data_IF_428273838303
#
_entry.id   IF_428273838303
#
_cell.length_a   1.000
_cell.length_b   1.000
_cell.length_c   1.000
_cell.angle_alpha   90.00
_cell.angle_beta   90.00
_cell.angle_gamma   90.00
#
_symmetry.space_group_name_H-M   'P 1'
#
loop_
_entity.id
_entity.type
_entity.pdbx_description
1 polymer ?
#
# COMPACT_ATOMS: atom_id res chain seq x y z
N UNK A 1 -19.97 94.87 -16.69
CA UNK A 1 -20.62 95.43 -15.70
C UNK A 1 -21.06 94.34 -15.29
N UNK A 2 -21.19 93.63 -13.96
CA UNK A 2 -20.77 94.24 -12.54
C UNK A 2 -19.99 93.29 -11.80
N UNK A 3 -19.07 93.82 -11.25
CA UNK A 3 -18.40 92.78 -10.18
C UNK A 3 -19.07 92.72 -8.11
N UNK A 4 -18.96 91.22 -7.94
CA UNK A 4 -19.39 91.21 -6.26
C UNK A 4 -18.51 89.89 -6.43
N UNK A 5 -17.49 90.14 -5.67
CA UNK A 5 -17.25 89.91 -4.49
C UNK A 5 -16.74 88.27 -3.68
N UNK A 6 -16.22 87.52 -3.36
CA UNK A 6 -15.23 86.80 -2.83
C UNK A 6 -15.70 86.82 -1.32
N UNK A 7 -16.39 85.98 -0.82
CA UNK A 7 -16.53 85.40 0.41
C UNK A 7 -15.55 83.70 1.39
N UNK A 8 -14.25 84.05 1.35
CA UNK A 8 -13.60 82.71 1.71
C UNK A 8 -14.45 82.75 3.22
N UNK A 9 -14.79 81.05 3.25
CA UNK A 9 -15.32 80.37 4.58
C UNK A 9 -14.31 79.07 4.48
N UNK A 10 -13.25 79.65 5.80
CA UNK A 10 -12.30 78.65 5.95
C UNK A 10 -13.09 77.48 7.24
N UNK A 11 -13.24 75.85 6.55
CA UNK A 11 -13.88 75.10 7.08
C UNK A 11 -12.73 74.06 7.78
N UNK A 12 -12.52 74.27 8.77
CA UNK A 12 -10.99 73.03 9.80
C UNK A 12 -11.76 72.02 9.21
N UNK A 13 -11.02 71.38 8.41
CA UNK A 13 -11.05 69.67 8.22
C UNK A 13 -10.28 68.93 9.64
N UNK A 14 -10.79 68.68 10.38
CA UNK A 14 -9.61 67.94 11.42
C UNK A 14 -9.90 65.92 10.56
N UNK A 15 -8.69 65.86 10.32
CA UNK A 15 -8.50 64.46 9.88
C UNK A 15 -8.45 64.04 10.95
N UNK A 16 -9.56 62.77 11.11
CA UNK A 16 -9.41 61.58 12.24
C UNK A 16 -9.05 60.38 11.95
N UNK A 17 -7.76 60.51 12.16
CA UNK A 17 -6.59 59.25 11.76
C UNK A 17 -6.91 58.35 12.69
N UNK A 18 -7.91 56.95 11.63
CA UNK A 18 -8.75 55.90 12.29
C UNK A 18 -7.57 55.47 12.13
N UNK A 19 -7.19 55.23 13.06
CA UNK A 19 -5.46 53.81 13.15
C UNK A 19 -6.35 52.18 12.83
N UNK A 20 -6.68 51.67 11.52
CA UNK A 20 -6.93 50.05 11.48
C UNK A 20 -5.81 49.95 11.59
N UNK A 21 -5.72 49.17 13.00
CA UNK A 21 -5.02 47.71 13.24
C UNK A 21 -5.63 47.12 12.36
N UNK A 22 -5.12 46.37 11.09
CA UNK A 22 -5.55 45.48 10.64
C UNK A 22 -4.71 43.94 10.99
N UNK A 23 -5.07 43.55 12.20
CA UNK A 23 -4.87 42.39 12.31
C UNK A 23 -4.64 41.47 11.50
N UNK A 24 -2.98 41.24 11.19
CA UNK A 24 -2.49 40.20 10.42
C UNK A 24 -2.90 39.04 11.31
N UNK A 25 -3.36 38.88 10.72
CA UNK A 25 -4.25 36.91 10.83
C UNK A 25 -3.22 36.51 10.00
N UNK A 26 -1.75 36.07 10.48
CA UNK A 26 -1.14 34.98 10.31
C UNK A 26 -1.69 33.73 9.68
N UNK A 27 -2.31 33.69 8.28
CA UNK A 27 -2.60 32.61 8.23
C UNK A 27 -1.39 31.63 8.00
N UNK A 28 -1.40 30.87 9.58
CA UNK A 28 -0.29 29.67 9.35
C UNK A 28 -0.74 28.93 8.06
N UNK A 29 0.27 29.05 7.41
CA UNK A 29 0.24 28.10 6.13
C UNK A 29 0.22 26.75 7.16
N UNK A 30 -0.91 25.99 6.97
CA UNK A 30 -1.02 24.72 7.51
C UNK A 30 0.11 23.99 6.31
N UNK A 31 1.65 23.63 7.27
CA UNK A 31 2.00 22.50 6.99
C UNK A 31 1.73 21.31 5.81
N UNK A 32 1.96 21.32 4.27
CA UNK A 32 1.71 20.50 3.45
C UNK A 32 2.60 19.53 3.43
N UNK A 33 2.35 18.17 3.49
CA UNK A 33 3.04 16.55 3.39
C UNK A 33 2.73 16.41 2.35
N UNK A 34 3.93 15.90 1.27
CA UNK A 34 3.86 15.29 0.02
C UNK A 34 4.48 13.75 0.23
N UNK A 35 3.07 13.39 -0.25
CA UNK A 35 4.42 11.21 -0.44
C UNK A 35 3.49 10.88 -1.82
N UNK A 36 4.18 9.69 -1.91
CA UNK A 36 4.16 8.88 -3.25
C UNK A 36 4.66 7.64 -3.24
N UNK A 37 3.84 6.83 -3.55
CA UNK A 37 4.53 5.25 -3.46
C UNK A 37 3.39 4.08 -3.87
N UNK A 38 3.54 3.30 -2.67
CA UNK A 38 2.62 1.99 -3.26
C UNK A 38 1.17 2.05 -3.29
N UNK A 39 0.76 1.80 -4.63
CA UNK A 39 -0.76 1.96 -4.34
C UNK A 39 -1.32 0.87 -3.60
N UNK A 40 -0.65 -0.34 -3.16
CA UNK A 40 -1.56 -1.12 -2.19
C UNK A 40 -2.03 -0.40 -0.81
N UNK A 41 -1.55 0.42 -0.43
CA UNK A 41 -1.90 1.37 0.53
C UNK A 41 -2.93 2.82 0.45
N UNK A 42 -3.08 3.28 -0.78
CA UNK A 42 -3.70 4.21 -1.01
C UNK A 42 -5.39 3.99 -0.53
N UNK A 43 -6.22 3.03 -0.30
CA UNK A 43 -7.54 3.38 0.30
C UNK A 43 -7.48 3.76 1.74
N UNK A 44 -6.21 3.24 2.09
CA UNK A 44 -6.11 3.21 3.83
C UNK A 44 -5.38 4.85 3.86
N UNK A 45 -4.45 5.18 3.26
CA UNK A 45 -4.01 6.28 3.43
C UNK A 45 -4.58 7.74 2.60
N UNK A 46 -5.69 7.47 1.85
CA UNK A 46 -6.37 8.04 1.44
C UNK A 46 -7.63 8.28 2.59
N UNK A 47 -8.02 7.58 3.27
CA UNK A 47 -8.66 7.31 4.22
C UNK A 47 -8.14 8.33 5.29
N UNK A 48 -6.83 8.22 5.72
CA UNK A 48 -5.97 9.11 7.02
C UNK A 48 -5.78 10.12 6.08
N UNK A 49 -5.61 10.71 5.53
CA UNK A 49 -5.77 12.20 4.82
C UNK A 49 -6.81 12.62 5.20
N UNK A 50 -8.31 12.39 4.79
CA UNK A 50 -9.47 12.77 5.13
C UNK A 50 -9.76 13.01 6.84
N UNK A 51 -8.97 12.58 7.73
CA UNK A 51 -9.43 12.35 9.05
C UNK A 51 -8.00 12.88 9.65
N UNK A 52 -7.19 13.03 9.24
CA UNK A 52 -6.19 13.86 10.09
C UNK A 52 -6.39 15.54 9.91
N UNK A 53 -6.17 15.93 11.04
CA UNK A 53 -6.79 17.57 11.63
C UNK A 53 -4.96 18.08 11.75
N UNK A 54 -4.29 17.36 11.39
CA UNK A 54 -2.75 18.13 11.32
C UNK A 54 -2.43 19.19 10.22
N UNK A 55 -1.23 18.86 10.07
CA UNK A 55 -0.85 19.63 8.64
C UNK A 55 -1.37 18.92 7.21
N UNK A 56 -1.72 19.17 6.24
CA UNK A 56 -2.25 18.49 5.33
C UNK A 56 -1.52 17.53 4.54
N UNK A 57 -2.12 16.52 3.82
CA UNK A 57 -1.29 15.28 3.53
C UNK A 57 -1.65 14.86 2.03
N UNK A 58 -1.08 15.12 0.99
CA UNK A 58 -1.32 14.75 -0.03
C UNK A 58 -0.12 13.42 -0.89
N UNK A 59 -0.92 11.83 -1.45
CA UNK A 59 -0.67 10.82 -1.26
C UNK A 59 -0.67 10.80 -2.63
N UNK A 60 0.60 10.17 -3.60
CA UNK A 60 0.09 9.90 -4.77
C UNK A 60 0.65 8.44 -4.87
N UNK A 61 -0.18 7.35 -5.46
CA UNK A 61 -0.44 6.25 -5.59
C UNK A 61 0.59 5.82 -7.28
N UNK A 62 1.74 6.07 -6.99
CA UNK A 62 2.48 5.57 -8.61
C UNK A 62 3.44 4.02 -7.91
N UNK A 63 3.16 3.54 -7.48
CA UNK A 63 4.10 2.31 -7.07
C UNK A 63 4.99 2.10 -6.22
N UNK A 64 5.57 1.12 -5.52
CA UNK A 64 6.48 1.30 -4.55
C UNK A 64 7.75 1.40 -5.23
N UNK A 65 8.30 0.60 -6.22
CA UNK A 65 9.64 1.41 -7.12
C UNK A 65 9.33 3.45 -7.39
N UNK A 66 8.22 3.41 -7.76
CA UNK A 66 8.40 5.19 -8.08
C UNK A 66 8.23 6.16 -6.67
N UNK A 67 7.94 5.68 -5.70
CA UNK A 67 7.95 5.98 -3.96
C UNK A 67 9.32 6.13 -3.96
N UNK A 68 10.20 4.47 -3.73
CA UNK A 68 11.24 4.91 -3.53
C UNK A 68 11.99 5.56 -4.46
N UNK A 69 11.90 5.54 -5.86
CA UNK A 69 12.71 6.53 -6.41
C UNK A 69 12.31 8.49 -5.87
N UNK A 70 11.17 8.72 -5.61
CA UNK A 70 10.95 10.05 -5.29
C UNK A 70 11.47 10.76 -4.18
N UNK A 71 11.64 9.53 -3.04
CA UNK A 71 12.02 9.86 -1.70
C UNK A 71 13.42 9.67 -1.78
N UNK A 72 14.21 8.80 -2.75
CA UNK A 72 15.63 9.52 -2.88
C UNK A 72 16.04 10.59 -3.70
N UNK A 73 15.46 11.24 -4.68
CA UNK A 73 15.62 12.02 -5.28
C UNK A 73 14.94 13.34 -4.40
N UNK A 74 14.10 13.24 -3.16
CA UNK A 74 13.93 14.04 -1.98
C UNK A 74 12.41 14.85 -3.14
N UNK A 75 11.93 14.25 -4.09
CA UNK A 75 10.71 15.31 -4.36
C UNK A 75 9.81 15.05 -3.85
N UNK A 76 9.39 14.33 -2.89
CA UNK A 76 8.56 14.56 -1.73
C UNK A 76 8.95 14.08 -0.29
N UNK A 77 7.78 14.47 0.95
CA UNK A 77 8.94 14.73 2.03
C UNK A 77 8.55 13.07 2.53
N UNK A 78 7.80 12.19 2.21
CA UNK A 78 7.67 10.92 2.59
C UNK A 78 7.39 9.97 1.26
N UNK A 79 8.52 8.74 1.03
CA UNK A 79 8.02 7.54 0.39
C UNK A 79 6.74 6.73 0.78
N UNK A 80 6.80 5.37 0.28
CA UNK A 80 5.59 4.28 0.46
C UNK A 80 6.05 3.13 -0.36
N UNK A 81 6.21 2.12 0.01
CA UNK A 81 6.84 0.77 -0.38
C UNK A 81 5.87 -0.56 0.13
N UNK A 82 5.88 -1.47 -0.27
CA UNK A 82 4.99 -2.84 0.59
C UNK A 82 6.30 -3.53 -0.05
N UNK A 83 7.65 -3.42 -0.16
CA UNK A 83 8.56 -4.37 0.01
C UNK A 83 9.59 -3.41 1.04
N UNK A 84 10.46 -4.03 1.40
CA UNK A 84 11.56 -3.50 2.52
C UNK A 84 12.81 -3.16 1.42
N UNK A 85 13.26 -1.88 1.82
CA UNK A 85 14.30 -1.26 1.24
C UNK A 85 15.05 -2.60 0.59
N UNK A 86 16.25 -2.62 -0.16
CA UNK A 86 17.10 -3.11 -0.36
C UNK A 86 18.89 -2.04 -0.18
N UNK A 87 19.79 -3.10 0.39
CA UNK A 87 21.02 -2.36 0.82
C UNK A 87 21.18 -1.25 -0.10
N UNK A 88 21.09 -1.21 -1.42
CA UNK A 88 21.54 -0.44 -2.54
C UNK A 88 20.65 0.99 -2.23
N UNK A 89 19.30 0.58 -2.30
CA UNK A 89 18.27 1.46 -1.86
C UNK A 89 18.39 2.16 -0.99
N UNK A 90 18.71 1.46 0.15
CA UNK A 90 18.95 2.09 1.48
C UNK A 90 20.21 3.45 1.67
N UNK A 91 20.96 2.55 0.72
CA UNK A 91 22.47 3.69 0.73
C UNK A 91 22.22 4.87 -0.24
N UNK A 92 21.36 4.49 -1.25
CA UNK A 92 21.04 5.58 -2.45
C UNK A 92 20.11 6.74 -1.90
N UNK A 93 19.20 6.41 -0.63
CA UNK A 93 18.46 6.96 -0.19
C UNK A 93 19.28 7.90 1.09
N UNK A 94 19.88 7.77 1.32
CA UNK A 94 21.33 8.82 2.07
C UNK A 94 20.68 9.08 3.35
N UNK A 95 20.68 8.38 3.77
CA UNK A 95 20.07 8.29 5.52
C UNK A 95 18.39 8.32 5.55
N UNK A 96 17.60 7.65 4.45
CA UNK A 96 16.32 7.23 4.89
C UNK A 96 16.27 6.05 6.07
N UNK A 97 14.79 6.56 6.73
CA UNK A 97 14.41 5.28 7.17
C UNK A 97 13.49 4.44 6.79
N UNK A 98 12.54 3.30 7.12
CA UNK A 98 11.56 3.03 6.80
C UNK A 98 11.23 2.43 7.98
N UNK A 99 9.36 2.72 8.45
CA UNK A 99 8.85 2.32 9.53
C UNK A 99 7.28 1.30 9.18
N UNK A 100 7.39 0.24 9.43
CA UNK A 100 6.23 -0.06 9.08
C UNK A 100 4.53 0.83 9.60
N UNK A 101 3.61 1.36 9.08
CA UNK A 101 2.56 1.71 8.91
C UNK A 101 1.37 1.09 8.83
N UNK A 102 1.35 0.45 7.78
CA UNK A 102 0.01 -0.59 7.68
C UNK A 102 0.38 -1.87 7.68
N UNK A 103 -0.77 -3.11 8.03
CA UNK A 103 -0.81 -4.41 7.28
C UNK A 103 -1.70 -4.33 7.01
N UNK A 104 -1.91 -5.54 5.56
CA UNK A 104 -2.52 -6.08 5.07
C UNK A 104 -2.47 -7.67 3.94
N UNK A 105 -3.62 -8.09 3.46
CA UNK A 105 -3.22 -8.72 2.57
C UNK A 105 -2.89 -8.48 0.97
N UNK A 106 -2.35 -9.71 0.26
CA UNK A 106 -2.86 -9.83 -1.21
C UNK A 106 -3.44 -10.66 -2.01
N UNK A 107 -4.88 -10.32 -2.35
CA UNK A 107 -5.38 -11.40 -2.79
C UNK A 107 -5.18 -11.50 -3.81
N UNK A 108 -6.06 -13.12 -4.55
CA UNK A 108 -5.68 -13.65 -5.51
C UNK A 108 -7.12 -13.49 -6.23
N UNK A 109 -7.67 -12.20 -6.91
CA UNK A 109 -9.17 -12.37 -7.48
C UNK A 109 -8.41 -13.15 -9.32
N UNK A 110 -10.04 -13.51 -9.10
CA UNK A 110 -9.89 -14.39 -10.35
C UNK A 110 -11.79 -14.05 -11.43
N UNK A 111 -11.47 -13.93 -12.97
CA UNK A 111 -12.68 -14.18 -13.77
C UNK A 111 -12.86 -15.12 -14.35
N UNK A 112 -13.95 -16.17 -14.13
CA UNK A 112 -13.67 -17.17 -15.26
C UNK A 112 -15.16 -17.47 -14.87
N UNK A 113 -15.71 -17.98 -16.16
CA UNK A 113 -16.88 -17.82 -16.58
C UNK A 113 -17.58 -18.99 -15.84
N UNK A 114 -18.61 -18.75 -15.48
CA UNK A 114 -19.59 -19.75 -14.43
C UNK A 114 -18.67 -20.63 -12.77
N UNK A 115 -17.54 -19.77 -12.76
CA UNK A 115 -16.77 -20.47 -12.04
C UNK A 115 -17.76 -18.98 -10.40
N UNK A 116 -17.98 -19.25 -9.13
CA UNK A 116 -18.70 -18.75 -8.36
C UNK A 116 -17.22 -18.60 -7.44
N UNK A 117 -17.47 -17.73 -6.21
CA UNK A 117 -16.21 -17.63 -5.07
C UNK A 117 -15.86 -18.33 -4.23
N UNK A 118 -14.33 -18.33 -4.01
CA UNK A 118 -13.64 -19.29 -3.04
C UNK A 118 -13.23 -20.29 -3.88
N UNK A 119 -12.98 -19.99 -4.91
CA UNK A 119 -12.42 -21.29 -5.95
C UNK A 119 -10.69 -21.53 -4.98
N UNK A 120 -10.55 -22.89 -4.76
CA UNK A 120 -9.01 -23.18 -4.06
C UNK A 120 -8.02 -23.14 -4.62
N UNK A 121 -7.00 -22.70 -4.64
CA UNK A 121 -5.74 -22.90 -4.85
C UNK A 121 -4.81 -23.15 -4.01
N UNK A 122 -3.38 -23.89 -4.01
CA UNK A 122 -2.35 -23.73 -3.85
C UNK A 122 -1.45 -22.64 -4.24
N UNK A 123 -0.07 -22.39 -3.23
CA UNK A 123 0.93 -21.87 -4.06
C UNK A 123 1.59 -22.13 -4.76
N UNK A 124 1.54 -24.09 -5.11
CA UNK A 124 2.26 -24.29 -6.14
C UNK A 124 1.74 -24.08 -7.56
N UNK A 125 0.00 -24.00 -7.56
CA UNK A 125 -0.75 -24.24 -8.54
C UNK A 125 -0.44 -22.67 -9.28
N UNK A 126 -0.58 -21.59 -8.46
CA UNK A 126 -0.63 -20.30 -8.48
C UNK A 126 0.71 -19.57 -9.38
N UNK A 127 1.95 -20.69 -8.34
CA UNK A 127 3.46 -20.75 -9.32
C UNK A 127 3.38 -21.28 -10.70
N UNK A 128 2.94 -22.40 -10.70
CA UNK A 128 2.45 -22.81 -12.18
C UNK A 128 2.08 -22.04 -13.54
N UNK A 129 0.66 -21.53 -12.68
CA UNK A 129 0.12 -20.58 -13.89
C UNK A 129 0.76 -19.78 -14.49
N UNK A 130 1.65 -18.63 -13.48
CA UNK A 130 2.40 -17.57 -13.33
C UNK A 130 3.72 -18.15 -14.16
N UNK A 131 4.27 -18.64 -14.01
CA UNK A 131 5.30 -19.38 -14.93
C UNK A 131 4.81 -20.23 -16.25
N UNK A 132 3.81 -20.55 -16.37
CA UNK A 132 3.13 -21.37 -17.79
C UNK A 132 3.01 -22.79 -17.96
N UNK A 133 3.55 -23.32 -17.09
CA UNK A 133 2.95 -24.56 -17.36
C UNK A 133 1.79 -24.71 -16.84
N UNK A 134 0.27 -24.38 -16.36
CA UNK A 134 -0.57 -24.73 -15.91
C UNK A 134 -1.46 -23.48 -17.15
N UNK A 135 -2.24 -23.48 -18.26
CA UNK A 135 -2.68 -22.88 -19.41
C UNK A 135 -4.48 -22.66 -19.40
N UNK A 136 -4.86 -23.61 -18.99
CA UNK A 136 -5.94 -23.64 -18.95
C UNK A 136 -6.97 -24.15 -17.21
N UNK A 137 -8.10 -23.45 -17.02
CA UNK A 137 -8.69 -23.24 -15.68
C UNK A 137 -9.17 -25.31 -15.14
N UNK A 138 -9.81 -25.92 -15.88
CA UNK A 138 -10.06 -27.13 -16.11
C UNK A 138 -8.63 -28.53 -15.85
N UNK A 139 -7.50 -27.29 -15.82
CA UNK A 139 -6.25 -28.56 -15.58
C UNK A 139 -6.06 -29.63 -14.70
N UNK A 140 -6.32 -30.73 -14.64
CA UNK A 140 -6.02 -31.48 -13.64
C UNK A 140 -5.55 -31.21 -11.78
N UNK A 141 -4.50 -30.51 -11.78
CA UNK A 141 -4.17 -29.98 -10.84
C UNK A 141 -4.91 -29.03 -10.21
N UNK A 142 -4.91 -28.38 -10.90
CA UNK A 142 -6.42 -27.20 -10.26
C UNK A 142 -7.96 -28.38 -10.04
N UNK A 143 -8.39 -29.04 -10.67
CA UNK A 143 -9.66 -29.74 -10.81
C UNK A 143 -9.87 -30.85 -9.68
N UNK A 144 -8.65 -31.13 -9.52
CA UNK A 144 -8.25 -32.40 -7.81
C UNK A 144 -8.23 -31.45 -6.43
N UNK A 145 -8.60 -30.32 -6.27
CA UNK A 145 -8.43 -29.34 -4.95
C UNK A 145 -9.76 -29.05 -5.68
N UNK A 146 -10.61 -28.99 -6.55
CA UNK A 146 -11.79 -28.19 -6.61
C UNK A 146 -12.29 -28.99 -7.25
N UNK A 147 -12.71 -30.69 -6.55
CA UNK A 147 -14.09 -32.06 -6.76
C UNK A 147 -15.11 -31.42 -7.16
N UNK A 148 -15.44 -30.67 -6.24
CA UNK A 148 -17.20 -30.47 -6.26
C UNK A 148 -17.28 -28.85 -7.20
N UNK A 149 -16.82 -28.26 -8.56
CA UNK A 149 -16.73 -27.34 -9.17
C UNK A 149 -16.08 -27.73 -10.68
N UNK A 150 -17.12 -27.36 -11.56
CA UNK A 150 -17.21 -27.95 -12.61
C UNK A 150 -16.47 -26.97 -13.29
N UNK A 151 -15.08 -26.68 -13.60
CA UNK A 151 -14.11 -26.18 -14.08
C UNK A 151 -14.20 -26.14 -15.78
N UNK A 152 -14.48 -24.59 -16.41
CA UNK A 152 -14.52 -24.56 -17.79
C UNK A 152 -13.22 -24.77 -18.43
N UNK A 153 -12.87 -25.46 -19.57
CA UNK A 153 -11.83 -25.41 -20.52
C UNK A 153 -11.47 -24.03 -21.37
N UNK A 154 -10.89 -23.21 -20.44
CA UNK A 154 -10.76 -22.04 -20.52
C UNK A 154 -9.26 -21.42 -20.30
N UNK A 155 -8.98 -21.03 -20.89
CA UNK A 155 -7.47 -20.26 -21.16
C UNK A 155 -7.19 -19.35 -20.07
N UNK A 156 -5.92 -19.73 -18.78
CA UNK A 156 -5.86 -19.08 -17.85
C UNK A 156 -4.91 -17.20 -18.68
N UNK A 157 -5.33 -16.31 -18.30
CA UNK A 157 -4.36 -15.06 -18.43
C UNK A 157 -3.66 -14.30 -16.84
N UNK A 158 -2.82 -14.49 -16.96
CA UNK A 158 -1.90 -14.23 -15.72
C UNK A 158 -1.72 -12.83 -15.94
N UNK A 159 -2.77 -12.02 -14.67
CA UNK A 159 -1.95 -10.28 -14.94
C UNK A 159 -1.36 -9.88 -13.90
N UNK A 160 -0.35 -9.07 -14.19
CA UNK A 160 0.95 -9.11 -12.95
C UNK A 160 1.02 -7.46 -13.30
N UNK A 161 2.06 -6.73 -12.72
CA UNK A 161 2.34 -5.62 -12.31
C UNK A 161 3.04 -5.39 -13.33
N UNK A 162 3.33 -4.32 -13.95
CA UNK A 162 4.34 -3.72 -15.34
C UNK A 162 5.40 -2.49 -14.74
N UNK A 163 4.76 -2.22 -13.48
CA UNK A 163 5.65 -1.12 -12.61
C UNK A 163 6.05 -2.09 -11.41
N UNK A 164 7.33 -1.25 -11.16
CA UNK A 164 8.07 -1.24 -9.22
C UNK A 164 6.87 -1.76 -8.79
N UNK A 165 6.54 -2.35 -8.05
CA UNK A 165 5.24 -3.25 -7.39
C UNK A 165 5.87 -3.85 -6.03
N UNK A 166 5.73 -3.31 -4.85
CA UNK A 166 5.84 -4.08 -3.56
C UNK A 166 4.88 -5.13 -3.56
N UNK A 167 3.21 -4.90 -3.90
CA UNK A 167 2.44 -6.47 -4.14
C UNK A 167 3.29 -7.15 -5.46
N UNK A 168 4.14 -7.14 -6.12
CA UNK A 168 4.59 -7.99 -6.84
C UNK A 168 5.79 -8.68 -5.85
N UNK A 169 6.40 -7.83 -5.35
CA UNK A 169 7.43 -8.71 -4.44
C UNK A 169 6.73 -9.45 -2.94
N UNK A 170 5.68 -8.95 -2.35
CA UNK A 170 4.95 -9.37 -1.65
C UNK A 170 4.47 -11.26 -2.15
N UNK A 171 3.59 -10.75 -3.19
CA UNK A 171 3.23 -12.01 -4.27
C UNK A 171 4.53 -12.97 -4.76
N UNK A 172 5.36 -12.51 -5.38
CA UNK A 172 6.59 -13.38 -5.48
C UNK A 172 7.65 -14.03 -4.39
N UNK A 173 7.82 -13.36 -3.45
CA UNK A 173 8.10 -13.51 -2.14
C UNK A 173 7.46 -14.83 -1.47
N UNK A 174 6.21 -15.01 -1.59
CA UNK A 174 5.43 -15.92 -1.22
C UNK A 174 5.36 -17.04 -1.96
N UNK A 175 5.29 -16.93 -2.95
CA UNK A 175 5.87 -18.20 -4.49
C UNK A 175 7.27 -18.70 -4.51
N UNK A 176 8.04 -18.04 -3.79
CA UNK A 176 9.57 -18.51 -3.64
C UNK A 176 9.22 -19.00 -2.64
N UNK A 177 8.44 -19.17 -1.57
CA UNK A 177 8.91 -19.92 -0.48
C UNK A 177 7.86 -21.12 -0.48
N UNK A 178 7.32 -21.15 -1.77
CA UNK A 178 6.05 -22.28 -1.39
C UNK A 178 6.32 -23.34 -2.60
N UNK A 179 7.25 -22.63 -3.98
CA UNK A 179 7.53 -23.43 -5.19
C UNK A 179 9.54 -23.01 -5.15
N UNK A 180 10.16 -24.27 -4.97
CA UNK A 180 11.23 -24.40 -5.27
C UNK A 180 11.46 -23.83 -7.02
N UNK A 181 10.60 -24.72 -7.23
CA UNK A 181 10.99 -24.26 -9.21
C UNK A 181 10.81 -22.30 -9.46
N UNK A 182 9.48 -21.90 -8.73
CA UNK A 182 10.26 -20.41 -9.19
C UNK A 182 11.10 -19.95 -8.09
N UNK A 183 11.35 -20.12 -6.93
CA UNK A 183 12.46 -19.88 -6.56
C UNK A 183 13.70 -19.44 -6.98
N UNK A 184 14.09 -20.33 -8.21
CA UNK A 184 14.89 -20.79 -8.47
C UNK A 184 15.29 -20.26 -10.34
N UNK A 185 14.01 -19.83 -10.62
CA UNK A 185 13.89 -19.40 -12.20
C UNK A 185 13.03 -18.00 -12.76
N UNK A 186 12.58 -17.75 -11.42
CA UNK A 186 11.74 -16.34 -11.51
C UNK A 186 12.24 -15.33 -10.49
N UNK A 187 12.65 -16.08 -8.95
CA UNK A 187 12.48 -15.44 -7.60
C UNK A 187 11.49 -14.39 -7.27
N UNK A 188 12.14 -13.47 -6.29
CA UNK A 188 10.84 -12.76 -5.72
C UNK A 188 11.69 -11.11 -5.99
N UNK A 189 11.11 -10.27 -6.46
CA UNK A 189 11.16 -9.24 -7.07
C UNK A 189 10.25 -8.12 -6.92
N UNK A 190 10.31 -6.76 -6.99
CA UNK A 190 9.43 -5.35 -7.43
C UNK A 190 8.81 -5.70 -8.70
N UNK A 191 9.71 -6.43 -9.93
CA UNK A 191 9.91 -5.93 -11.42
C UNK A 191 9.88 -7.54 -11.81
N UNK A 192 9.45 -8.42 -11.06
CA UNK A 192 9.77 -9.78 -11.44
C UNK A 192 9.73 -10.19 -13.03
N UNK A 193 10.68 -10.94 -14.00
CA UNK A 193 10.28 -11.34 -15.47
C UNK A 193 9.61 -12.41 -15.58
N UNK A 194 8.14 -11.68 -15.46
CA UNK A 194 7.16 -12.78 -16.09
C UNK A 194 6.79 -13.68 -17.20
N UNK A 195 7.10 -14.81 -17.33
CA UNK A 195 7.46 -15.61 -18.49
C UNK A 195 6.22 -15.50 -19.54
N UNK A 196 4.70 -15.37 -18.95
CA UNK A 196 3.62 -15.24 -19.45
C UNK A 196 2.33 -14.28 -18.86
N UNK A 197 1.48 -13.86 -19.49
CA UNK A 197 0.34 -13.12 -18.85
C UNK A 197 0.59 -11.41 -19.59
N UNK A 198 -0.26 -10.61 -19.23
CA UNK A 198 -0.11 -9.23 -19.31
C UNK A 198 0.05 -8.55 -18.16
N UNK A 199 0.97 -7.34 -18.49
CA UNK A 199 1.31 -6.00 -17.80
C UNK A 199 0.41 -4.93 -17.79
N UNK A 200 -0.22 -4.55 -16.45
CA UNK A 200 -0.86 -3.74 -16.05
C UNK A 200 -0.13 -2.37 -15.18
N UNK A 201 -0.69 -1.44 -15.14
CA UNK A 201 0.66 -0.17 -14.16
C UNK A 201 -0.72 -0.14 -12.87
N UNK A 202 -0.45 -0.12 -11.68
CA UNK A 202 -0.74 -0.24 -10.33
C UNK A 202 -1.96 -0.97 -10.17
N UNK A 203 -2.34 -1.09 -8.73
CA UNK A 203 -3.06 -1.82 -8.12
C UNK A 203 -4.54 -1.70 -9.03
N UNK A 204 -4.84 -0.30 -9.50
CA UNK A 204 -6.30 0.00 -10.04
C UNK A 204 -6.33 -0.24 -11.58
N UNK A 205 -5.06 -0.53 -12.20
CA UNK A 205 -4.12 -1.20 -13.53
C UNK A 205 -4.78 -2.47 -13.65
N UNK A 206 -4.48 -3.53 -12.68
CA UNK A 206 -4.23 -4.90 -12.93
C UNK A 206 -6.35 -5.29 -12.59
N UNK A 207 -6.69 -4.47 -11.35
CA UNK A 207 -7.95 -4.95 -11.72
C UNK A 207 -8.75 -4.29 -12.60
N UNK A 208 -8.77 -3.08 -13.62
CA UNK A 208 -9.29 -2.68 -14.56
C UNK A 208 -9.23 -4.34 -15.79
N UNK A 209 -7.94 -4.25 -15.91
CA UNK A 209 -7.83 -5.30 -16.70
C UNK A 209 -8.60 -6.50 -16.36
N UNK A 210 -8.14 -7.03 -15.15
CA UNK A 210 -9.03 -8.54 -14.86
C UNK A 210 -10.49 -8.43 -14.91
N UNK A 211 -11.23 -7.15 -14.59
CA UNK A 211 -12.56 -6.80 -15.09
C UNK A 211 -12.82 -7.29 -16.88
N UNK A 212 -11.51 -6.96 -17.63
CA UNK A 212 -12.09 -6.72 -18.97
C UNK A 212 -11.48 -8.21 -19.37
N UNK A 213 -11.31 -9.18 -18.81
CA UNK A 213 -10.19 -10.35 -19.06
C UNK A 213 -10.51 -11.96 -18.45
N UNK A 214 -11.97 -11.95 -19.75
CA UNK A 214 -12.34 -13.48 -18.92
C UNK A 214 -11.06 -15.12 -19.17
N UNK A 215 -11.35 -15.78 -18.58
CA UNK A 215 -10.21 -16.16 -17.86
C UNK A 215 -8.87 -15.39 -17.32
N UNK A 216 -9.21 -14.69 -16.90
CA UNK A 216 -7.91 -13.98 -16.24
C UNK A 216 -7.85 -14.08 -14.45
N UNK A 217 -6.86 -14.33 -14.33
CA UNK A 217 -6.60 -14.10 -13.06
C UNK A 217 -5.06 -12.79 -12.59
N UNK A 218 -5.43 -12.04 -11.12
CA UNK A 218 -4.33 -11.26 -10.84
C UNK A 218 -3.82 -11.67 -9.09
N UNK A 219 -2.99 -10.85 -9.12
CA UNK A 219 -2.54 -10.73 -7.36
C UNK A 219 -3.01 -8.67 -7.02
N UNK A 220 -3.64 -8.81 -6.23
CA UNK A 220 -3.75 -7.26 -5.79
C UNK A 220 -4.23 -6.77 -4.31
N UNK A 221 -3.95 -6.06 -3.85
CA UNK A 221 -4.34 -5.45 -2.54
C UNK A 221 -5.82 -5.99 -2.30
N UNK A 222 -6.38 -6.65 -1.22
CA UNK A 222 -7.74 -6.84 -0.76
C UNK A 222 -8.87 -6.05 -0.40
N UNK A 223 -8.31 -4.74 -0.45
CA UNK A 223 -9.05 -3.48 -0.66
C UNK A 223 -9.79 -3.21 -2.06
N UNK A 224 -8.88 -3.44 -3.00
CA UNK A 224 -8.96 -3.12 -4.18
C UNK A 224 -9.83 -4.48 -4.66
N UNK A 225 -10.13 -5.50 -4.19
CA UNK A 225 -10.75 -6.70 -4.41
C UNK A 225 -12.11 -6.47 -3.95
N UNK A 226 -12.48 -6.00 -2.69
CA UNK A 226 -13.48 -5.60 -2.22
C UNK A 226 -14.59 -4.60 -2.93
N UNK A 227 -13.59 -3.62 -3.25
CA UNK A 227 -14.20 -2.22 -4.15
C UNK A 227 -14.60 -2.70 -5.48
N UNK A 228 -13.98 -3.68 -6.36
CA UNK A 228 -14.34 -3.80 -7.33
C UNK A 228 -15.23 -5.07 -7.27
N UNK A 229 -15.84 -5.37 -6.33
CA UNK A 229 -16.85 -6.98 -5.80
C UNK A 229 -16.08 -8.41 -6.73
N UNK A 230 -14.61 -8.70 -6.79
CA UNK A 230 -14.06 -9.36 -7.31
C UNK A 230 -14.32 -10.71 -6.91
N UNK A 231 -14.23 -12.15 -7.24
CA UNK A 231 -14.43 -13.65 -6.76
C UNK A 231 -12.91 -13.48 -6.36
N UNK A 232 -12.97 -13.94 -5.19
CA UNK A 232 -10.98 -13.92 -4.77
C UNK A 232 -10.81 -15.70 -4.35
N UNK A 233 -9.96 -16.36 -5.02
CA UNK A 233 -9.36 -17.27 -4.45
C UNK A 233 -9.60 -17.43 -2.59
N UNK A 234 -9.66 -18.57 -2.26
CA UNK A 234 -8.95 -19.80 -1.08
C UNK A 234 -7.69 -20.03 -1.32
N UNK A 235 -6.94 -19.61 -1.04
CA UNK A 235 -5.44 -20.37 -0.57
C UNK A 235 -5.16 -20.49 0.26
N UNK A 236 -4.21 -21.94 -0.07
CA UNK A 236 -3.96 -22.88 0.99
C UNK A 236 -2.79 -22.14 1.48
N UNK A 237 -2.78 -22.10 3.34
CA UNK A 237 -1.70 -21.74 3.75
C UNK A 237 -0.97 -22.58 4.21
N UNK A 238 0.07 -22.80 4.91
CA UNK A 238 1.23 -23.64 5.72
C UNK A 238 0.78 -25.40 6.19
N UNK A 239 -0.66 -24.74 7.51
CA UNK A 239 -1.77 -25.70 8.04
C UNK A 239 -2.44 -26.57 6.98
N UNK A 240 -2.18 -25.96 5.63
CA UNK A 240 -3.22 -27.03 5.08
C UNK A 240 -4.49 -26.34 4.44
N UNK A 241 -4.62 -25.74 5.33
CA UNK A 241 -6.01 -24.58 5.32
C UNK A 241 -5.80 -24.03 4.20
N UNK A 242 -7.51 -24.09 3.53
CA UNK A 242 -7.78 -22.98 2.49
C UNK A 242 -8.53 -21.94 2.89
N UNK A 243 -7.71 -20.73 2.86
CA UNK A 243 -8.57 -19.46 3.03
C UNK A 243 -8.67 -18.30 2.58
N UNK A 244 -9.67 -17.02 2.67
CA UNK A 244 -9.91 -16.29 2.35
C UNK A 244 -9.27 -15.35 3.04
N UNK A 245 -8.76 -13.72 2.26
CA UNK A 245 -7.55 -12.77 3.01
C UNK A 245 -8.83 -11.85 4.05
N UNK A 246 -9.69 -12.76 4.82
CA UNK A 246 -10.76 -11.68 5.82
C UNK A 246 -10.09 -11.10 7.03
N UNK A 247 -10.72 -10.42 7.70
CA UNK A 247 -9.68 -9.39 9.13
C UNK A 247 -9.21 -10.41 10.24
N UNK A 248 -9.88 -11.91 10.03
CA UNK A 248 -9.34 -12.58 11.12
C UNK A 248 -8.56 -13.23 10.45
N UNK A 249 -8.16 -14.03 9.26
CA UNK A 249 -6.98 -14.58 8.78
C UNK A 249 -5.76 -13.26 8.42
N UNK A 250 -6.04 -12.39 8.24
CA UNK A 250 -4.91 -11.43 8.62
C UNK A 250 -4.46 -10.85 9.78
N UNK A 251 -5.58 -10.48 10.58
CA UNK A 251 -5.08 -10.77 12.06
C UNK A 251 -4.16 -11.70 12.64
N UNK A 252 -5.00 -13.41 12.20
CA UNK A 252 -4.16 -14.10 13.11
C UNK A 252 -2.37 -14.22 12.17
N UNK A 253 -2.15 -14.12 10.60
CA UNK A 253 -1.28 -13.38 10.13
C UNK A 253 -0.12 -12.34 10.84
N UNK A 254 -0.70 -11.66 11.54
CA UNK A 254 -0.13 -10.46 12.08
C UNK A 254 0.57 -10.55 13.62
N UNK A 255 -0.26 -11.74 14.35
CA UNK A 255 -0.04 -12.01 15.71
C UNK A 255 0.34 -13.13 15.25
N UNK A 256 1.47 -13.95 14.38
CA UNK A 256 1.98 -14.67 14.03
C UNK A 256 3.36 -14.45 14.17
N UNK A 257 3.73 -12.87 14.25
CA UNK A 257 4.73 -12.04 14.29
C UNK A 257 5.23 -11.98 15.61
N UNK A 258 6.36 -12.98 15.72
CA UNK A 258 7.04 -13.14 17.25
C UNK A 258 7.87 -12.25 17.29
N UNK A 259 9.24 -12.22 16.84
CA UNK A 259 10.56 -11.65 16.29
C UNK A 259 10.59 -10.21 15.16
N UNK A 260 11.35 -9.46 15.73
CA UNK A 260 12.20 -8.41 14.79
C UNK A 260 13.10 -9.34 14.54
N UNK A 261 13.24 -9.27 12.80
CA UNK A 261 14.12 -9.98 12.49
C UNK A 261 15.92 -9.05 12.14
N UNK A 262 15.39 -7.89 11.88
CA UNK A 262 16.47 -6.81 11.43
C UNK A 262 16.01 -5.48 12.39
N UNK A 263 17.47 -4.35 12.37
CA UNK A 263 17.24 -2.91 12.77
C UNK A 263 16.52 -1.92 11.57
N UNK A 264 16.69 -2.89 10.27
CA UNK A 264 15.60 -1.61 9.37
C UNK A 264 14.05 -1.81 9.44
N UNK A 265 13.38 -2.90 10.28
CA UNK A 265 12.44 -2.48 10.57
C UNK A 265 11.38 -3.39 9.29
N UNK A 266 12.30 -4.34 8.17
CA UNK A 266 12.04 -5.19 7.30
C UNK A 266 11.35 -6.32 7.93
N UNK A 267 10.36 -6.74 7.85
CA UNK A 267 9.83 -7.57 8.51
C UNK A 267 8.82 -8.19 7.34
N UNK A 268 8.85 -9.87 7.52
CA UNK A 268 7.92 -10.59 6.47
C UNK A 268 7.06 -11.58 7.29
N UNK A 269 5.80 -11.61 6.86
CA UNK A 269 4.66 -12.06 6.98
C UNK A 269 3.90 -12.79 6.06
N UNK A 270 4.93 -13.35 5.07
CA UNK A 270 4.60 -14.24 3.93
C UNK A 270 4.76 -15.94 4.36
N UNK A 271 3.64 -16.50 4.25
CA UNK A 271 3.75 -18.28 4.10
C UNK A 271 4.25 -18.64 5.99
N UNK A 272 3.41 -17.75 6.96
CA UNK A 272 3.56 -17.74 8.13
C UNK A 272 3.80 -19.43 8.71
N UNK A 273 4.28 -19.49 10.17
CA UNK A 273 4.32 -20.87 10.94
C UNK A 273 3.27 -21.45 10.63
N UNK A 274 3.23 -22.56 10.46
CA UNK A 274 2.64 -23.70 10.64
C UNK A 274 1.42 -23.88 11.61
N UNK A 275 1.89 -23.28 13.22
CA UNK A 275 1.14 -23.16 14.06
C UNK A 275 0.03 -22.46 14.10
N UNK A 276 0.25 -20.81 13.24
CA UNK A 276 -0.76 -20.08 12.99
C UNK A 276 -2.13 -20.29 11.64
N UNK A 277 -2.65 -21.42 11.87
CA UNK A 277 -3.51 -22.41 11.62
C UNK A 277 -4.66 -21.61 10.56
N UNK A 278 -5.22 -20.42 11.23
CA UNK A 278 -5.98 -19.67 10.55
C UNK A 278 -5.13 -18.11 9.53
N UNK A 279 -4.07 -18.42 9.55
CA UNK A 279 -3.10 -17.22 9.12
C UNK A 279 -3.30 -17.17 7.61
N UNK A 280 -4.22 -16.39 6.83
CA UNK A 280 -3.74 -15.98 4.90
C UNK A 280 -2.29 -15.88 4.87
N UNK A 281 -1.91 -16.62 4.02
CA UNK A 281 -0.48 -16.94 3.53
C UNK A 281 0.49 -15.80 3.09
N UNK A 282 -0.46 -14.64 1.91
CA UNK A 282 0.18 -13.33 1.53
C UNK A 282 -0.01 -12.07 2.32
N UNK A 283 0.68 -12.13 3.54
CA UNK A 283 0.33 -10.71 4.32
C UNK A 283 1.54 -10.26 4.06
N UNK A 284 1.80 -8.92 4.02
CA UNK A 284 2.50 -7.44 4.02
C UNK A 284 2.20 -6.85 4.82
N UNK A 285 3.36 -6.29 5.23
CA UNK A 285 3.71 -4.65 5.74
C UNK A 285 3.53 -3.68 4.50
N UNK A 286 3.42 -2.43 4.77
CA UNK A 286 3.31 -1.61 3.91
C UNK A 286 4.19 -0.13 4.84
N UNK A 287 5.61 0.14 4.16
CA UNK A 287 6.41 0.91 5.36
C UNK A 287 6.41 2.19 4.84
N UNK A 288 6.30 3.74 5.58
CA UNK A 288 6.68 4.66 5.60
C UNK A 288 8.30 4.88 5.46
N UNK A 289 8.58 5.45 4.00
CA UNK A 289 10.36 5.89 3.96
C UNK A 289 10.33 7.38 4.22
N UNK A 290 11.42 7.61 5.17
CA UNK A 290 11.60 8.99 5.60
C UNK A 290 13.11 9.48 5.91
N UNK A 291 13.74 10.69 5.46
CA UNK A 291 14.75 10.88 5.47
C UNK A 291 14.92 11.23 6.81
N UNK A 292 15.86 10.56 7.61
CA UNK A 292 16.44 11.55 8.77
C UNK A 292 16.33 12.60 9.68
N UNK A 293 17.22 13.17 8.46
CA UNK A 293 17.15 14.97 8.58
C UNK A 293 16.09 15.69 7.22
N UNK A 294 15.63 16.28 8.17
CA UNK A 294 14.13 17.04 7.57
C UNK A 294 13.88 17.96 7.60
N UNK A 295 13.17 19.16 6.83
CA UNK A 295 12.97 20.48 7.56
C UNK A 295 11.25 20.10 7.79
N UNK A 296 10.69 19.17 7.73
CA UNK A 296 9.65 18.43 7.51
C UNK A 296 9.41 17.60 8.91
N UNK A 297 10.64 17.72 9.62
CA UNK A 297 10.80 16.58 10.81
C UNK A 297 9.46 16.46 11.80
N UNK A 298 8.77 17.56 12.09
CA UNK A 298 8.22 18.21 13.06
C UNK A 298 6.58 17.21 12.22
N UNK A 299 6.25 18.01 11.32
CA UNK A 299 5.14 17.16 10.94
C UNK A 299 4.92 16.03 10.08
N UNK A 300 5.95 15.64 9.93
CA UNK A 300 6.05 13.90 9.48
C UNK A 300 6.35 12.90 10.90
N UNK A 301 6.46 13.31 11.89
CA UNK A 301 6.77 12.93 13.10
C UNK A 301 4.69 12.69 13.81
N UNK A 302 4.68 14.22 13.46
CA UNK A 302 2.56 13.98 14.04
C UNK A 302 2.20 13.44 13.55
N UNK A 303 2.48 12.82 11.96
CA UNK A 303 1.40 12.55 11.00
C UNK A 303 1.67 11.07 11.07
N UNK A 304 2.99 10.61 11.10
CA UNK A 304 3.32 9.25 11.15
C UNK A 304 2.97 8.33 12.91
N UNK A 305 3.18 9.40 13.60
CA UNK A 305 2.46 8.59 15.15
C UNK A 305 0.96 8.72 15.28
N UNK A 306 0.69 9.63 14.60
CA UNK A 306 -0.98 9.60 14.49
C UNK A 306 -1.37 8.41 13.90
N UNK A 307 -1.29 8.16 12.51
CA UNK A 307 -1.07 6.60 11.68
C UNK A 307 -1.30 5.41 12.48
N UNK A 308 -0.08 5.51 13.02
CA UNK A 308 0.77 4.30 14.09
C UNK A 308 -0.52 4.04 15.08
N UNK A 309 -1.50 5.44 15.63
CA UNK A 309 -2.80 4.85 16.72
C UNK A 309 -3.44 4.69 16.19
N UNK A 310 -4.06 6.59 16.14
CA UNK A 310 -5.49 6.62 15.61
C UNK A 310 -5.69 6.53 14.59
N UNK A 311 -4.77 6.36 13.64
CA UNK A 311 -5.00 6.12 12.51
C UNK A 311 -5.28 4.58 12.17
N UNK A 312 -4.42 3.73 12.88
CA UNK A 312 -5.01 1.92 12.23
C UNK A 312 -6.64 1.89 12.60
N UNK A 313 -7.10 2.54 14.19
CA UNK A 313 -8.80 2.12 14.13
C UNK A 313 -9.43 2.18 12.51
N UNK A 314 -9.47 2.83 11.48
CA UNK A 314 -9.36 3.10 9.63
C UNK A 314 -9.57 2.10 8.86
N UNK A 315 -8.54 1.24 9.67
CA UNK A 315 -7.95 -0.07 8.85
C UNK A 315 -9.40 -1.12 8.65
N UNK A 316 -9.46 -1.38 9.80
CA UNK A 316 -10.40 -3.00 9.67
C UNK A 316 -11.34 -3.05 8.53
N UNK A 317 -12.56 -1.50 8.32
CA UNK A 317 -13.11 -2.07 7.08
C UNK A 317 -12.72 -1.76 5.91
N UNK A 318 -11.21 -1.65 5.43
CA UNK A 318 -10.27 -1.72 4.51
C UNK A 318 -9.57 -2.86 4.55
N UNK A 319 -10.02 -4.02 5.61
CA UNK A 319 -8.86 -5.19 5.79
C UNK A 319 -7.77 -5.35 5.73
N UNK A 320 -7.23 -3.65 6.10
CA UNK A 320 -5.86 -3.56 7.47
C UNK A 320 -6.56 -3.93 8.76
N UNK A 321 -5.27 -4.46 9.16
CA UNK A 321 -5.62 -4.34 10.85
C UNK A 321 -4.16 -3.90 11.47
N UNK A 322 -4.71 -3.94 12.67
CA UNK A 322 -3.36 -3.29 13.66
C UNK A 322 -2.36 -3.75 13.55
N UNK A 323 -1.24 -2.81 13.26
CA UNK A 323 0.26 -3.51 13.30
C UNK A 323 0.50 -4.01 14.64
N UNK A 324 1.14 -5.32 14.53
CA UNK A 324 1.39 -5.69 16.12
C UNK A 324 1.92 -4.78 17.13
N UNK A 325 1.96 -5.27 18.30
CA UNK A 325 2.42 -4.06 19.26
C UNK A 325 4.51 -3.74 19.47
N UNK A 326 5.04 -4.98 19.16
CA UNK A 326 6.44 -4.79 19.29
C UNK A 326 6.80 -4.21 17.74
N UNK A 327 5.81 -4.40 16.58
CA UNK A 327 6.59 -3.99 15.55
C UNK A 327 5.70 -2.61 15.68
N UNK A 328 5.19 -1.73 16.30
CA UNK A 328 5.04 -0.18 16.71
C UNK A 328 5.92 0.72 16.95
N UNK A 329 5.90 -0.36 18.01
CA UNK A 329 7.01 -0.11 19.27
C UNK A 329 8.69 0.55 18.42
N UNK A 330 8.79 -0.79 17.89
CA UNK A 330 9.99 -0.50 16.84
C UNK A 330 10.09 0.73 15.57
N UNK A 331 8.81 0.33 15.08
CA UNK A 331 8.51 2.04 14.03
C UNK A 331 8.65 3.09 14.89
N UNK A 332 8.06 3.37 16.23
CA UNK A 332 8.16 4.56 16.58
C UNK A 332 9.40 4.84 17.51
N UNK A 333 10.18 4.25 17.74
CA UNK A 333 11.72 3.81 18.17
C UNK A 333 12.69 4.55 16.44
N UNK A 334 12.18 4.16 15.86
CA UNK A 334 13.29 4.59 14.20
C UNK A 334 12.24 5.91 13.75
N UNK A 335 11.32 6.55 14.64
CA UNK A 335 10.62 7.47 13.88
C UNK A 335 11.43 8.69 15.00
N UNK A 336 11.48 8.63 16.17
CA UNK A 336 12.46 9.22 16.76
C UNK A 336 13.55 9.86 16.28
N UNK A 337 14.22 9.02 14.95
CA UNK A 337 15.71 9.91 14.86
C UNK A 337 15.47 10.01 13.64
N UNK A 338 14.43 10.85 13.24
CA UNK A 338 13.63 11.72 12.61
C UNK A 338 13.99 13.30 13.28
N UNK A 339 15.29 14.11 12.46
CA UNK A 339 15.13 15.57 12.74
C UNK A 339 15.17 16.51 11.89
N UNK A 340 15.47 17.61 12.28
CA UNK A 340 15.62 18.91 11.19
C UNK A 340 16.74 19.19 11.12
#
# INVERSE_FOLDING_TARGET
MTRKRLAATVAALTVVAVAMTAGLASARSTASLSGAGSTFVVPLVTTWTQNYHGSSVNYSGIGSGGGIAAITARSVDFGASDAPLTPDQASACRGCVQIPWAFSATSIPYHVTGVGYGLKLTGTVIAAIYGGSIKYWDNPAIQKINSGVKLPHEKIVPIFRSDGSGTSYNFTDYLSHVSPAWKNSIGRGTQPNFPVGVGARGSSGVAAKLRSTPGGITYVDVAYSLKNHFTIAKVRNRAGKFLLPGIKQIQAAADSIRKLHNSQNAFTAVDPNPRAKNAYPICTFSWVIVPVKTGKAADLKKFITWALNKGQSYGPKLLFVPIPKPVKLAGLKTLAKVHS
#
